data_IF_391476445474
#
_entry.id   IF_391476445474
#
_cell.length_a   1.000
_cell.length_b   1.000
_cell.length_c   1.000
_cell.angle_alpha   90.00
_cell.angle_beta   90.00
_cell.angle_gamma   90.00
#
_symmetry.space_group_name_H-M   'P 1'
#
loop_
_entity.id
_entity.type
_entity.pdbx_description
1 polymer ?
#
# COMPACT_ATOMS: atom_id res chain seq x y z
N UNK A 1 -11.80 -8.16 -20.53
CA UNK A 1 -12.79 -7.74 -19.08
C UNK A 1 -11.96 -7.23 -18.23
N UNK A 2 -12.45 -5.64 -17.37
CA UNK A 2 -11.58 -5.15 -16.39
C UNK A 2 -11.90 -5.87 -15.23
N UNK A 3 -11.10 -6.21 -14.07
CA UNK A 3 -10.98 -7.00 -12.96
C UNK A 3 -11.93 -6.11 -12.19
N UNK A 4 -13.29 -6.08 -12.08
CA UNK A 4 -14.43 -5.38 -10.98
C UNK A 4 -14.13 -6.18 -9.45
N UNK A 5 -13.76 -7.36 -9.63
CA UNK A 5 -13.26 -7.87 -8.11
C UNK A 5 -11.84 -7.78 -7.72
N UNK A 6 -11.04 -7.31 -8.62
CA UNK A 6 -9.16 -7.92 -7.96
C UNK A 6 -9.77 -6.46 -6.60
N UNK A 7 -8.66 -7.07 -5.46
CA UNK A 7 -8.31 -6.01 -4.42
C UNK A 7 -7.65 -4.94 -4.92
N UNK A 8 -8.26 -3.67 -4.11
CA UNK A 8 -7.46 -2.54 -3.98
C UNK A 8 -6.47 -2.44 -3.05
N UNK A 9 -5.37 -2.18 -2.81
CA UNK A 9 -4.08 -1.92 -2.13
C UNK A 9 -3.71 -0.10 -2.45
N UNK A 10 -3.93 0.49 -1.24
CA UNK A 10 -3.91 1.70 -0.89
C UNK A 10 -2.49 1.73 -0.55
N UNK A 11 -1.46 2.90 -1.14
CA UNK A 11 -0.17 2.84 -0.41
C UNK A 11 -0.13 4.78 -0.26
N UNK A 12 -0.31 5.00 1.23
CA UNK A 12 -0.07 6.58 1.02
C UNK A 12 1.75 6.94 0.90
N UNK A 13 2.05 8.29 1.15
CA UNK A 13 3.04 8.98 0.95
C UNK A 13 3.37 9.20 2.32
N UNK A 14 4.32 10.52 2.32
CA UNK A 14 5.07 11.04 3.41
C UNK A 14 4.54 11.29 4.52
N UNK A 15 2.84 11.91 4.31
CA UNK A 15 2.28 12.22 4.92
C UNK A 15 0.68 11.33 5.69
N UNK A 16 0.13 10.75 6.26
CA UNK A 16 -1.17 10.43 6.33
C UNK A 16 -1.20 8.56 6.85
N UNK A 17 -2.32 8.26 6.97
CA UNK A 17 -2.68 7.11 7.35
C UNK A 17 -4.02 6.75 6.23
N UNK A 18 -3.66 5.77 5.78
CA UNK A 18 -5.05 5.29 4.87
C UNK A 18 -6.06 4.34 5.54
N UNK A 19 -5.80 3.34 6.90
CA UNK A 19 -6.75 3.10 7.91
C UNK A 19 -7.75 3.63 7.89
N UNK A 20 -8.15 4.77 7.76
CA UNK A 20 -9.56 5.63 8.33
C UNK A 20 -10.73 4.84 7.44
N UNK A 21 -11.40 4.27 8.07
CA UNK A 21 -13.03 4.03 7.91
C UNK A 21 -13.48 4.56 6.80
N UNK A 22 -13.51 5.73 6.72
CA UNK A 22 -14.35 6.45 5.75
C UNK A 22 -13.36 6.66 4.47
N UNK A 23 -12.20 6.47 4.31
CA UNK A 23 -10.92 6.42 2.67
C UNK A 23 -11.50 4.98 2.32
N UNK A 24 -11.48 3.88 3.86
CA UNK A 24 -11.66 2.45 3.16
C UNK A 24 -13.17 2.22 2.66
N UNK A 25 -14.06 2.63 2.61
CA UNK A 25 -15.75 2.88 2.55
C UNK A 25 -15.66 3.72 1.26
N UNK A 26 -14.95 4.52 0.71
CA UNK A 26 -15.23 5.02 -0.80
C UNK A 26 -15.14 4.41 -1.63
N UNK A 27 -15.07 3.10 -1.86
CA UNK A 27 -14.08 2.60 -2.82
C UNK A 27 -15.31 0.91 -2.74
N UNK A 28 -16.72 1.30 -2.33
CA UNK A 28 -17.74 0.44 -1.72
C UNK A 28 -17.38 -1.14 -1.30
N UNK A 29 -17.99 -2.10 -2.00
CA UNK A 29 -18.24 -3.69 -1.89
C UNK A 29 -16.62 -4.30 -2.50
N UNK A 30 -16.11 -4.07 -2.33
CA UNK A 30 -14.50 -4.06 -2.87
C UNK A 30 -13.46 -4.19 -1.43
N UNK A 31 -12.21 -5.47 -2.05
CA UNK A 31 -11.48 -5.48 -0.81
C UNK A 31 -10.87 -4.27 -0.82
N UNK A 32 -10.55 -3.79 0.24
CA UNK A 32 -9.47 -2.74 0.45
C UNK A 32 -8.59 -3.24 1.38
N UNK A 33 -6.96 -2.77 1.28
CA UNK A 33 -6.19 -2.79 2.12
C UNK A 33 -4.93 -1.53 1.72
N UNK A 34 -4.90 -1.45 3.21
CA UNK A 34 -3.76 -0.18 3.36
C UNK A 34 -2.65 -0.60 4.36
N UNK A 35 -1.69 -0.90 3.42
CA UNK A 35 -0.75 -1.25 4.80
C UNK A 35 0.17 0.11 5.37
N UNK A 36 0.35 -0.27 6.34
CA UNK A 36 0.65 0.98 7.05
C UNK A 36 2.39 0.88 5.98
N UNK A 37 2.61 1.69 6.34
CA UNK A 37 4.61 1.79 5.71
C UNK A 37 5.26 1.72 7.14
N UNK A 38 6.75 1.86 6.80
CA UNK A 38 8.03 2.15 7.97
C UNK A 38 7.96 2.67 8.98
N UNK A 39 7.82 3.53 9.99
CA UNK A 39 8.01 4.79 10.13
C UNK A 39 6.44 4.99 10.67
N UNK A 40 5.48 5.31 10.61
CA UNK A 40 3.75 4.97 10.32
C UNK A 40 3.26 4.18 11.56
N UNK A 41 1.83 4.58 11.67
CA UNK A 41 1.20 3.95 12.23
C UNK A 41 1.55 2.97 13.54
N UNK A 42 1.24 1.37 13.43
CA UNK A 42 1.82 0.25 13.92
C UNK A 42 3.11 0.48 13.73
N UNK A 43 4.36 0.91 12.86
CA UNK A 43 5.47 0.54 12.92
C UNK A 43 6.05 1.81 13.02
N UNK A 44 5.39 2.91 13.62
CA UNK A 44 5.59 4.26 14.11
C UNK A 44 7.38 4.17 15.04
N UNK A 45 7.61 3.12 15.47
CA UNK A 45 8.51 2.82 16.56
C UNK A 45 9.71 2.12 16.22
N UNK A 46 9.70 1.82 15.03
CA UNK A 46 10.68 1.04 14.02
C UNK A 46 11.46 2.06 13.83
N UNK A 47 13.20 1.97 13.95
CA UNK A 47 14.20 3.02 13.56
C UNK A 47 14.01 3.14 12.04
N UNK A 48 13.88 4.18 11.64
CA UNK A 48 14.03 4.53 10.23
C UNK A 48 15.44 5.10 9.85
N UNK A 49 16.27 4.99 10.69
CA UNK A 49 18.07 5.22 10.57
C UNK A 49 18.66 4.87 9.69
N UNK A 50 18.99 4.74 8.31
CA UNK A 50 18.96 4.35 7.46
C UNK A 50 18.30 3.21 6.60
N UNK A 51 16.70 4.16 6.77
CA UNK A 51 15.87 3.04 5.77
C UNK A 51 15.95 3.63 4.56
N UNK A 52 15.87 2.82 3.16
CA UNK A 52 15.95 3.36 2.03
C UNK A 52 14.67 2.63 1.46
N UNK A 53 14.75 3.77 -0.02
CA UNK A 53 13.43 3.42 -0.18
C UNK A 53 12.83 1.90 -1.15
N UNK A 54 13.78 1.03 -1.12
CA UNK A 54 13.74 -0.20 -1.56
C UNK A 54 13.46 -0.60 -0.41
N UNK A 55 13.85 -0.49 0.81
CA UNK A 55 13.19 -1.67 2.13
C UNK A 55 11.90 -1.41 2.48
N UNK A 56 11.14 0.03 2.00
CA UNK A 56 9.45 0.66 1.75
C UNK A 56 9.00 -0.41 0.76
N UNK A 57 9.51 -0.32 -0.19
CA UNK A 57 8.99 -0.93 -1.47
C UNK A 57 8.68 -2.31 -0.79
N UNK A 58 9.90 -3.21 -0.65
CA UNK A 58 9.55 -4.58 0.15
C UNK A 58 8.88 -5.04 1.10
N UNK A 59 8.77 -3.99 2.28
CA UNK A 59 7.64 -4.15 3.15
C UNK A 59 5.93 -4.35 2.30
N UNK A 60 6.30 -3.54 1.32
CA UNK A 60 4.90 -3.42 1.05
C UNK A 60 4.25 -4.69 0.30
N UNK A 61 5.74 -4.48 -0.47
CA UNK A 61 5.60 -5.79 -1.45
C UNK A 61 5.46 -7.48 -1.00
N UNK A 62 6.10 -7.60 0.54
CA UNK A 62 6.00 -8.62 1.64
C UNK A 62 4.46 -8.99 1.99
N UNK A 63 3.48 -7.32 2.48
CA UNK A 63 2.49 -7.19 2.57
C UNK A 63 1.55 -7.81 1.57
N UNK A 64 2.05 -7.76 0.46
CA UNK A 64 0.60 -7.63 -0.65
C UNK A 64 0.88 -9.31 -1.30
N UNK A 65 2.00 -9.76 -1.11
CA UNK A 65 2.38 -11.33 -1.02
C UNK A 65 1.17 -11.96 0.12
N UNK A 66 1.40 -11.78 1.09
CA UNK A 66 0.24 -12.20 1.66
C UNK A 66 -0.94 -12.46 2.07
N UNK A 67 -1.66 -11.22 0.85
CA UNK A 67 -2.78 -11.41 0.41
C UNK A 67 -3.47 -12.55 -0.29
N UNK A 68 -2.20 -13.04 -0.77
CA UNK A 68 -2.63 -14.56 -1.75
C UNK A 68 -3.62 -13.96 -2.97
N UNK A 69 -2.90 -13.23 -3.91
CA UNK A 69 -3.95 -12.57 -4.76
C UNK A 69 -3.29 -12.51 -6.22
N UNK A 70 -3.83 -13.06 -7.00
CA UNK A 70 -2.99 -12.88 -8.52
C UNK A 70 -2.79 -11.45 -9.01
N UNK A 71 -3.83 -10.80 -8.75
CA UNK A 71 -4.11 -9.27 -9.77
C UNK A 71 -4.54 -8.11 -8.11
N UNK A 72 -4.04 -7.14 -8.58
CA UNK A 72 -4.28 -5.74 -7.57
C UNK A 72 -4.73 -4.79 -8.01
N UNK A 73 -5.29 -3.50 -7.71
CA UNK A 73 -5.02 -2.52 -8.16
C UNK A 73 -4.34 -1.13 -6.77
N UNK A 74 -2.84 -1.21 -7.43
CA UNK A 74 -2.32 -0.40 -6.60
C UNK A 74 -2.76 1.57 -6.78
N UNK A 75 -3.06 2.09 -5.52
CA UNK A 75 -3.38 3.42 -5.62
C UNK A 75 -2.00 4.05 -4.66
N UNK A 76 -1.12 5.01 -5.03
CA UNK A 76 -0.06 5.87 -4.95
C UNK A 76 -0.66 7.27 -4.80
N UNK A 77 -0.55 8.04 -3.31
CA UNK A 77 -0.47 9.46 -3.56
C UNK A 77 0.71 9.54 -4.46
N UNK A 78 1.23 11.21 -4.77
CA UNK A 78 2.40 11.71 -5.63
C UNK A 78 3.57 11.30 -4.77
N UNK A 79 3.90 10.95 -3.66
CA UNK A 79 5.35 10.30 -3.50
C UNK A 79 6.01 8.94 -3.53
N UNK A 80 4.32 8.36 -3.63
CA UNK A 80 4.63 6.79 -3.80
C UNK A 80 4.54 6.11 -5.23
N UNK A 81 4.33 7.01 -6.10
CA UNK A 81 3.65 6.96 -7.80
C UNK A 81 4.57 6.32 -8.59
N UNK A 82 6.41 6.97 -8.24
CA UNK A 82 7.57 6.58 -9.08
C UNK A 82 7.92 4.48 -8.84
N UNK A 83 7.55 4.32 -8.10
CA UNK A 83 7.78 2.63 -7.69
C UNK A 83 7.13 1.48 -7.73
N UNK A 84 5.65 2.13 -7.30
CA UNK A 84 4.85 1.08 -7.48
C UNK A 84 4.32 0.82 -9.25
N UNK A 85 5.21 1.43 -9.95
CA UNK A 85 4.66 0.90 -11.93
C UNK A 85 6.24 0.11 -11.74
N UNK A 86 7.47 -0.24 -10.86
CA UNK A 86 8.56 -1.29 -10.61
C UNK A 86 7.94 -2.57 -10.15
N UNK A 87 6.93 -2.70 -9.60
CA UNK A 87 6.16 -3.83 -8.94
C UNK A 87 5.21 -4.63 -9.96
N UNK A 88 4.68 -3.58 -10.69
CA UNK A 88 3.89 -3.99 -11.57
C UNK A 88 4.18 -5.05 -12.86
N UNK A 89 5.42 -5.47 -13.18
CA UNK A 89 6.05 -5.99 -14.03
C UNK A 89 6.30 -7.67 -13.80
#
# INVERSE_FOLDING_TARGET
MLHQNAPIVLVHGLFGNLQDKRILSAFGGRSVHAPELIGYGEYRQVDVSGLALNDQADHVVRYINNLDVEKFISLATLLAVPYLLLCAN
#
